data_IF_573254326740
#
_entry.id   IF_573254326740
#
_cell.length_a   1.000
_cell.length_b   1.000
_cell.length_c   1.000
_cell.angle_alpha   90.00
_cell.angle_beta   90.00
_cell.angle_gamma   90.00
#
_symmetry.space_group_name_H-M   'P 1'
#
loop_
_entity.id
_entity.type
_entity.pdbx_description
1 polymer ?
#
# COMPACT_ATOMS: atom_id res chain seq x y z
N UNK A 1 16.23 -32.80 8.95
CA UNK A 1 16.18 -33.11 8.04
C UNK A 1 15.23 -33.01 7.15
N UNK A 2 15.35 -32.66 6.15
CA UNK A 2 14.40 -32.43 5.22
C UNK A 2 12.89 -33.87 5.31
N UNK A 3 11.74 -33.34 5.20
CA UNK A 3 10.77 -34.25 5.37
C UNK A 3 11.13 -35.25 4.00
N UNK A 4 9.96 -36.10 4.09
CA UNK A 4 9.70 -36.86 2.89
C UNK A 4 9.13 -36.41 1.59
N UNK A 5 7.56 -35.68 2.17
CA UNK A 5 6.57 -35.01 1.45
C UNK A 5 6.57 -33.60 2.23
N UNK A 6 5.95 -32.85 1.17
CA UNK A 6 5.59 -31.39 1.24
C UNK A 6 4.22 -31.17 2.12
N UNK A 7 3.86 -32.20 2.38
CA UNK A 7 2.69 -32.51 3.07
C UNK A 7 2.86 -32.08 4.86
N UNK A 8 3.67 -33.12 4.64
CA UNK A 8 5.10 -33.59 6.39
C UNK A 8 5.52 -32.35 6.48
N UNK A 9 6.11 -31.78 5.67
CA UNK A 9 6.93 -30.53 5.75
C UNK A 9 5.86 -29.37 6.57
N UNK A 10 4.64 -29.67 5.78
CA UNK A 10 3.75 -28.75 6.41
C UNK A 10 3.48 -28.89 7.70
N UNK A 11 3.02 -30.07 7.94
CA UNK A 11 2.55 -30.14 9.47
C UNK A 11 3.61 -30.47 10.32
N UNK A 12 5.22 -30.40 10.38
CA UNK A 12 5.92 -30.04 10.92
C UNK A 12 6.26 -28.33 11.14
N UNK A 13 6.26 -27.58 10.01
CA UNK A 13 6.98 -26.18 10.21
C UNK A 13 5.43 -25.49 10.34
N UNK A 14 3.90 -25.67 10.55
CA UNK A 14 2.78 -24.90 10.49
C UNK A 14 3.32 -23.59 12.05
N UNK A 15 3.54 -24.61 12.84
CA UNK A 15 3.67 -23.85 14.16
C UNK A 15 5.22 -22.26 13.63
N UNK A 16 6.23 -23.22 13.21
CA UNK A 16 7.12 -21.89 12.91
C UNK A 16 6.63 -20.68 11.95
N UNK A 17 6.03 -21.24 11.23
CA UNK A 17 5.00 -19.94 9.73
C UNK A 17 4.51 -19.39 11.19
N UNK A 18 3.01 -20.03 11.66
CA UNK A 18 2.30 -18.92 12.67
C UNK A 18 3.33 -18.17 13.55
N UNK A 19 4.39 -19.25 14.37
CA UNK A 19 4.98 -18.21 14.78
C UNK A 19 5.89 -16.91 14.65
N UNK A 20 6.30 -16.79 13.57
CA UNK A 20 6.85 -15.81 12.51
C UNK A 20 5.73 -14.79 12.20
N UNK A 21 4.59 -14.84 11.54
CA UNK A 21 3.47 -13.93 11.64
C UNK A 21 3.01 -12.94 12.99
N UNK A 22 3.56 -14.07 14.32
CA UNK A 22 2.71 -13.48 15.55
C UNK A 22 3.78 -12.48 15.73
N UNK A 23 5.36 -12.56 15.44
CA UNK A 23 6.19 -11.78 15.79
C UNK A 23 6.52 -10.84 14.77
N UNK A 24 6.15 -10.97 13.87
CA UNK A 24 5.55 -9.50 12.88
C UNK A 24 4.57 -8.87 12.99
N UNK A 25 3.30 -9.40 14.32
CA UNK A 25 2.26 -8.74 14.15
C UNK A 25 1.44 -8.56 12.93
N UNK A 26 1.05 -9.95 12.46
CA UNK A 26 0.71 -9.98 10.97
C UNK A 26 -1.05 -10.92 11.43
N UNK A 27 -1.95 -9.96 11.95
CA UNK A 27 -3.42 -10.02 12.17
C UNK A 27 -4.12 -9.44 10.97
N UNK A 28 -4.05 -8.64 10.43
CA UNK A 28 -4.88 -8.42 9.26
C UNK A 28 -4.51 -9.23 7.98
N UNK A 29 -5.19 -9.59 7.05
CA UNK A 29 -4.95 -10.44 6.11
C UNK A 29 -4.34 -11.98 6.55
N UNK A 30 -4.66 -12.41 7.12
CA UNK A 30 -3.70 -13.86 8.13
C UNK A 30 -3.58 -15.22 6.91
N UNK A 31 -4.69 -15.51 6.39
CA UNK A 31 -4.95 -16.10 5.51
C UNK A 31 -3.46 -16.27 4.56
N UNK A 32 -3.64 -14.26 3.52
CA UNK A 32 -2.90 -14.72 2.15
C UNK A 32 -1.63 -14.32 3.22
N UNK A 33 -1.21 -13.84 4.18
CA UNK A 33 0.40 -13.99 4.73
C UNK A 33 0.48 -15.46 5.43
N UNK A 34 -0.31 -16.49 5.58
CA UNK A 34 -0.10 -17.93 5.99
C UNK A 34 0.02 -18.51 4.91
N UNK A 35 -0.43 -18.53 3.77
CA UNK A 35 -0.20 -18.63 2.47
C UNK A 35 1.14 -18.32 1.73
N UNK A 36 2.09 -16.61 1.63
CA UNK A 36 2.80 -16.21 1.51
C UNK A 36 4.24 -17.19 2.40
N UNK A 37 3.84 -17.71 3.73
CA UNK A 37 4.54 -18.47 4.70
C UNK A 37 4.65 -19.92 3.73
N UNK A 38 3.63 -20.72 3.27
CA UNK A 38 3.63 -21.85 2.79
C UNK A 38 4.32 -21.71 1.75
N UNK A 39 4.56 -20.83 0.59
CA UNK A 39 4.59 -20.67 -0.75
C UNK A 39 6.74 -20.15 -0.35
N UNK A 40 7.03 -20.15 1.22
CA UNK A 40 8.49 -19.53 0.96
C UNK A 40 9.08 -21.04 2.08
N UNK A 41 8.10 -21.62 2.56
CA UNK A 41 8.22 -23.05 2.79
C UNK A 41 8.65 -23.68 1.68
N UNK A 42 7.76 -24.22 0.88
CA UNK A 42 7.79 -24.57 -0.62
C UNK A 42 9.05 -24.53 -0.80
N UNK A 43 9.36 -23.51 -1.45
CA UNK A 43 10.59 -22.98 -2.52
C UNK A 43 11.73 -23.53 -1.23
N UNK A 44 11.84 -23.08 0.20
CA UNK A 44 12.93 -24.17 0.84
C UNK A 44 13.07 -25.89 0.92
N UNK A 45 11.56 -26.21 0.85
CA UNK A 45 11.69 -27.81 0.41
C UNK A 45 12.48 -27.91 -0.82
N UNK A 46 11.97 -27.11 -1.87
CA UNK A 46 12.84 -27.19 -3.42
C UNK A 46 14.26 -27.26 -3.37
N UNK A 47 14.45 -26.34 -2.94
CA UNK A 47 16.00 -26.03 -3.04
C UNK A 47 16.49 -26.04 -2.05
N UNK A 48 16.57 -26.84 -1.13
CA UNK A 48 17.09 -27.19 -0.04
C UNK A 48 18.16 -27.95 -0.32
N UNK A 49 19.37 -27.77 0.04
CA UNK A 49 21.03 -28.62 -0.24
C UNK A 49 21.59 -29.06 1.00
N UNK A 50 21.55 -30.11 1.36
CA UNK A 50 22.07 -30.76 3.05
C UNK A 50 23.51 -30.44 3.38
N UNK A 51 24.59 -30.11 2.18
CA UNK A 51 25.75 -29.26 2.31
C UNK A 51 25.74 -27.92 3.16
N UNK A 52 24.48 -27.08 3.22
CA UNK A 52 24.40 -25.95 2.93
C UNK A 52 23.95 -25.71 4.55
N UNK A 53 24.11 -26.84 5.56
CA UNK A 53 23.10 -26.62 6.64
C UNK A 53 22.09 -27.01 6.91
N UNK A 54 21.19 -27.17 8.02
CA UNK A 54 20.10 -27.85 8.33
C UNK A 54 19.00 -27.13 7.85
N UNK A 55 18.04 -27.81 7.21
CA UNK A 55 16.68 -27.64 6.55
C UNK A 55 15.95 -26.36 7.59
N UNK A 56 15.93 -27.02 8.85
CA UNK A 56 14.96 -25.95 9.74
C UNK A 56 15.34 -24.65 9.75
N UNK A 57 16.73 -23.96 9.93
CA UNK A 57 17.49 -22.61 9.46
C UNK A 57 16.89 -22.23 8.69
N UNK A 58 17.21 -22.89 7.12
CA UNK A 58 16.92 -22.77 5.75
C UNK A 58 15.66 -22.21 5.49
N UNK A 59 14.88 -23.04 6.18
CA UNK A 59 13.08 -22.82 6.06
C UNK A 59 12.71 -21.70 6.81
N UNK A 60 13.33 -21.49 7.94
CA UNK A 60 13.07 -20.09 8.99
C UNK A 60 13.48 -19.39 8.38
N UNK A 61 14.51 -18.67 7.44
CA UNK A 61 15.21 -17.98 6.84
C UNK A 61 14.17 -17.10 5.57
N UNK A 62 14.16 -18.17 4.45
CA UNK A 62 13.15 -18.61 3.57
C UNK A 62 11.53 -18.08 3.98
N UNK A 63 11.01 -18.59 4.44
CA UNK A 63 9.73 -17.89 5.22
C UNK A 63 9.33 -17.03 5.85
N UNK A 64 10.08 -16.44 6.34
CA UNK A 64 10.58 -15.07 7.08
C UNK A 64 10.97 -13.99 5.88
N UNK A 65 12.03 -14.44 5.18
CA UNK A 65 11.96 -13.38 3.87
C UNK A 65 10.62 -13.11 2.55
N UNK A 66 9.92 -13.98 2.66
CA UNK A 66 8.57 -14.14 1.90
C UNK A 66 7.61 -13.09 2.53
N UNK A 67 7.31 -13.50 4.21
CA UNK A 67 6.43 -12.92 4.47
C UNK A 67 6.97 -10.98 4.58
N UNK A 68 8.18 -10.91 4.91
CA UNK A 68 9.03 -9.46 5.08
C UNK A 68 8.88 -8.69 3.52
N UNK A 69 8.63 -9.59 2.48
CA UNK A 69 8.80 -8.86 1.24
C UNK A 69 7.21 -8.72 0.43
N UNK A 70 5.94 -9.61 1.58
CA UNK A 70 4.94 -9.09 1.36
C UNK A 70 4.53 -7.78 2.31
N UNK A 71 5.03 -7.98 3.16
CA UNK A 71 4.67 -7.17 4.39
C UNK A 71 5.06 -5.69 3.69
N UNK A 72 6.48 -5.38 2.89
CA UNK A 72 6.84 -4.41 2.20
C UNK A 72 6.22 -3.81 1.12
N UNK A 73 5.18 -5.23 0.01
CA UNK A 73 4.96 -4.87 -0.59
C UNK A 73 3.25 -4.34 -0.39
N UNK A 74 2.96 -4.81 0.44
CA UNK A 74 1.22 -3.99 1.23
C UNK A 74 1.89 -2.91 1.90
N UNK A 75 3.09 -2.64 3.12
CA UNK A 75 3.24 -0.96 3.09
C UNK A 75 3.51 0.38 1.88
N UNK A 76 4.05 -0.33 0.71
CA UNK A 76 4.12 0.41 -0.45
C UNK A 76 3.08 0.77 -1.02
N UNK A 77 1.64 -0.45 -1.09
CA UNK A 77 0.24 -0.44 -1.75
C UNK A 77 -0.02 1.00 -0.22
N UNK A 78 -0.62 0.71 0.76
CA UNK A 78 -1.23 1.39 1.66
C UNK A 78 -0.52 2.82 1.50
N UNK A 79 0.61 3.26 1.38
CA UNK A 79 1.65 4.59 1.22
C UNK A 79 0.87 5.13 0.13
N UNK A 80 0.77 4.15 -0.87
CA UNK A 80 0.20 4.76 -2.43
C UNK A 80 -1.17 5.41 -2.81
N UNK A 81 -2.09 4.30 -1.98
CA UNK A 81 -3.93 4.27 -2.40
C UNK A 81 -3.92 4.14 -0.98
N UNK A 82 -4.77 5.18 -0.37
CA UNK A 82 -5.56 4.91 0.92
C UNK A 82 -6.90 4.29 0.36
N UNK A 83 -7.11 3.02 1.66
CA UNK A 83 -8.57 2.28 1.34
C UNK A 83 -9.63 3.22 1.51
N UNK A 84 -10.60 3.57 0.40
CA UNK A 84 -11.70 4.00 0.11
C UNK A 84 -12.72 2.81 0.65
N UNK A 85 -13.14 2.34 1.76
CA UNK A 85 -13.68 1.43 1.96
C UNK A 85 -15.42 2.54 2.27
N UNK A 86 -16.37 1.70 2.16
CA UNK A 86 -17.99 1.78 2.05
C UNK A 86 -18.12 2.83 3.15
N UNK A 87 -16.95 2.46 4.70
CA UNK A 87 -17.88 2.98 5.50
C UNK A 87 -16.54 4.42 5.81
N UNK A 88 -15.67 4.54 5.28
CA UNK A 88 -14.95 5.67 5.04
C UNK A 88 -15.71 6.62 3.98
N UNK A 89 -16.37 6.41 3.17
CA UNK A 89 -16.74 6.71 1.79
C UNK A 89 -18.19 7.57 2.95
N UNK A 90 -18.99 6.55 3.28
CA UNK A 90 -19.70 7.55 4.39
C UNK A 90 -19.63 8.70 5.49
N UNK A 91 -18.72 8.43 6.16
CA UNK A 91 -17.69 9.45 6.40
C UNK A 91 -17.08 10.72 5.67
N UNK A 92 -16.66 10.26 4.49
CA UNK A 92 -16.16 11.40 3.83
C UNK A 92 -17.33 12.08 3.00
N UNK A 93 -18.40 11.15 2.62
CA UNK A 93 -19.39 11.68 1.96
C UNK A 93 -20.91 11.70 2.65
N UNK A 94 -20.50 12.19 3.74
CA UNK A 94 -21.56 12.14 4.93
C UNK A 94 -21.75 13.64 5.35
N UNK A 95 -21.04 14.35 4.42
CA UNK A 95 -21.25 16.16 4.71
C UNK A 95 -22.17 16.37 3.43
N UNK A 96 -22.64 17.13 3.93
CA UNK A 96 -23.58 17.99 2.26
C UNK A 96 -22.17 18.67 2.09
N UNK A 97 -21.81 19.00 0.20
CA UNK A 97 -20.92 19.46 0.06
C UNK A 97 -21.11 20.98 0.22
N UNK A 98 -20.01 21.37 1.49
CA UNK A 98 -20.68 22.15 2.22
C UNK A 98 -20.49 23.79 1.70
N UNK A 99 -21.40 24.52 1.61
CA UNK A 99 -21.13 25.79 0.85
C UNK A 99 -19.56 26.43 1.49
N UNK A 100 -19.09 26.25 2.40
CA UNK A 100 -18.01 26.26 2.81
C UNK A 100 -16.56 26.31 1.68
N UNK A 101 -16.93 24.91 0.56
CA UNK A 101 -15.77 23.85 -0.63
C UNK A 101 -16.12 25.23 -1.58
N UNK A 102 -17.81 25.84 -1.89
CA UNK A 102 -17.89 26.14 -2.96
C UNK A 102 -17.27 27.88 -2.89
N UNK A 103 -17.05 28.50 -1.67
CA UNK A 103 -16.83 29.52 -1.14
C UNK A 103 -15.18 29.40 -1.37
N UNK A 104 -14.65 28.13 -0.77
CA UNK A 104 -13.19 28.37 -1.08
C UNK A 104 -12.75 28.60 -2.79
N UNK A 105 -13.42 28.00 -3.51
CA UNK A 105 -13.26 27.74 -4.84
C UNK A 105 -13.73 28.69 -5.50
N UNK A 106 -14.22 30.04 -4.74
CA UNK A 106 -14.29 31.10 -5.52
C UNK A 106 -13.34 32.06 -5.51
N UNK A 107 -12.39 31.78 -4.36
CA UNK A 107 -11.25 32.13 -3.98
C UNK A 107 -9.43 32.08 -5.23
N UNK A 108 -9.99 30.83 -6.05
CA UNK A 108 -9.17 30.61 -7.02
C UNK A 108 -9.13 31.36 -8.06
N UNK A 109 -8.01 31.54 -8.65
CA UNK A 109 -8.29 32.06 -10.26
C UNK A 109 -8.57 30.61 -11.08
N UNK A 110 -9.08 30.85 -12.23
CA UNK A 110 -9.32 29.80 -13.00
C UNK A 110 -7.87 28.21 -13.26
N UNK A 111 -7.14 29.09 -13.57
CA UNK A 111 -5.98 28.02 -13.72
C UNK A 111 -5.62 27.02 -12.49
N UNK A 112 -5.89 27.86 -11.11
CA UNK A 112 -5.84 27.30 -9.58
C UNK A 112 -6.72 26.62 -9.52
N UNK A 113 -8.18 27.34 -9.86
CA UNK A 113 -9.21 26.08 -10.03
C UNK A 113 -9.04 24.63 -10.60
N UNK A 114 -9.04 24.90 -11.84
CA UNK A 114 -8.74 23.65 -12.57
C UNK A 114 -8.19 22.84 -12.42
N UNK A 115 -6.66 23.54 -11.54
CA UNK A 115 -5.95 22.54 -11.15
C UNK A 115 -6.14 21.79 -9.88
N UNK A 116 -7.02 22.34 -8.73
CA UNK A 116 -7.39 21.56 -7.85
C UNK A 116 -8.61 20.97 -8.32
N UNK A 117 -9.56 21.26 -8.85
CA UNK A 117 -10.64 20.56 -9.81
C UNK A 117 -10.19 19.28 -10.48
N UNK A 118 -9.24 19.34 -11.07
CA UNK A 118 -8.80 17.98 -12.15
C UNK A 118 -8.13 16.86 -10.76
N UNK A 119 -7.19 17.77 -10.09
CA UNK A 119 -6.60 16.76 -8.91
C UNK A 119 -7.39 16.19 -7.90
N UNK A 120 -8.87 17.08 -7.28
CA UNK A 120 -9.40 16.42 -6.35
C UNK A 120 -10.27 15.46 -7.13
N UNK A 121 -11.55 15.89 -7.45
CA UNK A 121 -12.70 15.31 -8.54
C UNK A 121 -12.18 14.40 -9.62
N UNK A 122 -11.11 14.79 -10.62
CA UNK A 122 -10.62 14.23 -11.72
C UNK A 122 -9.90 12.96 -11.58
N UNK A 123 -9.11 13.50 -10.39
CA UNK A 123 -8.08 12.17 -9.90
C UNK A 123 -6.87 11.72 -10.64
N UNK A 124 -6.35 13.27 -11.54
CA UNK A 124 -5.12 13.12 -12.21
C UNK A 124 -3.95 13.67 -11.88
N UNK A 125 -3.05 12.86 -12.50
CA UNK A 125 -1.53 13.07 -11.55
C UNK A 125 -1.07 14.10 -12.17
N UNK A 126 -0.19 15.35 -11.84
CA UNK A 126 0.46 16.65 -11.67
C UNK A 126 1.14 16.72 -12.85
N UNK A 127 1.35 15.53 -13.63
CA UNK A 127 2.36 15.38 -15.15
C UNK A 127 1.38 15.63 -16.53
N UNK A 128 -0.41 15.12 -15.86
CA UNK A 128 -1.43 14.37 -16.62
C UNK A 128 -2.18 15.56 -17.26
N UNK A 129 -1.89 16.33 -15.88
CA UNK A 129 -2.75 17.85 -15.78
C UNK A 129 -1.57 19.24 -16.65
N UNK A 130 -0.35 18.64 -15.93
CA UNK A 130 0.62 19.49 -17.21
C UNK A 130 0.13 19.38 -18.62
N UNK A 131 0.52 18.18 -18.99
CA UNK A 131 0.08 17.77 -20.50
C UNK A 131 -1.18 18.21 -21.17
N UNK A 132 -2.09 18.58 -20.32
CA UNK A 132 -3.95 19.02 -20.38
C UNK A 132 -3.29 20.10 -21.24
N UNK A 133 -2.59 21.28 -19.77
CA UNK A 133 -2.74 22.54 -19.76
C UNK A 133 -1.32 23.17 -20.77
N UNK A 134 -0.76 22.25 -21.43
CA UNK A 134 0.66 22.78 -22.06
C UNK A 134 1.69 23.41 -21.04
N UNK A 135 1.71 22.74 -19.46
CA UNK A 135 2.08 23.36 -18.57
C UNK A 135 3.40 21.96 -18.01
N UNK A 136 4.61 22.27 -17.57
CA UNK A 136 5.40 21.71 -17.29
C UNK A 136 5.12 21.24 -16.03
N UNK A 137 5.43 19.95 -15.22
CA UNK A 137 4.88 19.63 -14.04
C UNK A 137 5.34 20.29 -12.88
N UNK A 138 6.61 21.25 -12.53
CA UNK A 138 6.87 21.93 -11.80
C UNK A 138 6.04 23.40 -11.99
N UNK A 139 5.28 23.61 -12.94
CA UNK A 139 4.32 24.70 -12.83
C UNK A 139 2.99 24.39 -12.58
N UNK A 140 2.79 23.35 -12.85
CA UNK A 140 1.51 22.88 -11.97
C UNK A 140 1.61 22.81 -10.71
N UNK A 141 2.87 22.00 -10.29
CA UNK A 141 3.38 21.98 -8.90
C UNK A 141 3.40 22.54 -7.80
N UNK A 142 3.67 24.28 -8.66
CA UNK A 142 3.92 25.51 -7.61
C UNK A 142 2.44 26.26 -7.54
N UNK A 143 1.67 26.08 -8.83
CA UNK A 143 0.01 27.07 -8.78
C UNK A 143 -0.71 25.93 -7.80
N UNK A 144 -0.44 24.65 -7.70
CA UNK A 144 -1.30 23.66 -6.99
C UNK A 144 -1.45 24.10 -4.85
N UNK A 145 0.76 24.33 -5.11
CA UNK A 145 0.68 24.97 -3.76
C UNK A 145 0.15 26.08 -3.26
N UNK A 146 0.14 26.87 -4.53
CA UNK A 146 0.09 28.49 -4.28
C UNK A 146 -1.98 28.41 -4.30
N UNK A 147 -2.44 28.03 -5.03
CA UNK A 147 -3.72 27.62 -4.48
C UNK A 147 -4.17 26.66 -2.98
N UNK A 148 -3.93 26.10 -2.75
CA UNK A 148 -3.59 25.46 -1.36
C UNK A 148 -3.13 26.16 0.37
N UNK A 149 -2.42 27.43 -0.54
CA UNK A 149 -2.02 28.24 0.61
C UNK A 149 -3.01 29.29 0.50
N UNK A 150 -3.71 29.26 -0.60
CA UNK A 150 -4.71 30.51 -0.45
C UNK A 150 -6.27 30.16 0.13
N UNK A 151 -6.16 28.87 -0.12
CA UNK A 151 -7.82 28.49 0.36
C UNK A 151 -7.63 28.01 1.91
N UNK A 152 -6.22 28.06 2.34
CA UNK A 152 -5.73 28.15 4.33
C UNK A 152 -6.06 29.37 4.46
N UNK A 153 -5.11 30.20 3.91
CA UNK A 153 -5.62 31.52 4.73
C UNK A 153 -6.63 32.28 5.20
N UNK A 154 -7.84 31.58 4.10
CA UNK A 154 -9.13 31.95 5.25
C UNK A 154 -10.00 30.58 5.70
N UNK A 155 -9.28 29.78 6.16
CA UNK A 155 -9.72 28.79 7.55
C UNK A 155 -9.06 29.75 8.66
#
# INVERSE_FOLDING_TARGET
MKPVTFTEAVALYEKMIKNQMKRLCLYKDYEEFYQCGLIGLWVAYERYEAEKGSFSAYALVMVRGYLLEKLKKENRFQKRHICFDQEMLQLVCGVEVSSEVRDYMSLLDERERYIISERFYGGKKMHEIGEAMGMTYYQVRWIYRQALKKMRSEI
#
